data_IF_378765020043
#
_entry.id   IF_378765020043
#
_cell.length_a   1.000
_cell.length_b   1.000
_cell.length_c   1.000
_cell.angle_alpha   90.00
_cell.angle_beta   90.00
_cell.angle_gamma   90.00
#
_symmetry.space_group_name_H-M   'P 1'
#
loop_
_entity.id
_entity.type
_entity.pdbx_description
1 polymer ?
#
# COMPACT_ATOMS: atom_id res chain seq x y z
N UNK A 1 -12.76 5.66 -21.91
CA UNK A 1 -11.25 4.67 -21.86
C UNK A 1 -10.50 5.03 -23.17
N UNK A 2 -9.57 6.04 -23.30
CA UNK A 2 -8.91 5.97 -24.60
C UNK A 2 -7.50 4.54 -24.82
N UNK A 3 -7.99 3.44 -25.35
CA UNK A 3 -6.45 2.47 -25.52
C UNK A 3 -6.23 2.97 -26.64
N UNK A 4 -4.23 2.48 -26.52
CA UNK A 4 -3.57 2.32 -28.06
C UNK A 4 -2.87 1.22 -27.44
N UNK A 5 -2.54 0.74 -28.82
CA UNK A 5 -1.42 -0.69 -28.85
C UNK A 5 0.08 -0.23 -28.75
N UNK A 6 1.33 -0.64 -27.59
CA UNK A 6 2.00 -0.64 -27.35
C UNK A 6 2.60 -2.00 -27.30
N UNK A 7 3.73 -2.30 -28.69
CA UNK A 7 4.31 -3.38 -28.44
C UNK A 7 3.35 -4.62 -29.22
N UNK A 8 3.41 -5.44 -28.01
CA UNK A 8 2.21 -6.71 -27.91
C UNK A 8 1.14 -6.52 -26.42
N UNK A 9 0.78 -5.13 -26.35
CA UNK A 9 0.15 -4.62 -25.23
C UNK A 9 -0.75 -3.54 -25.82
N UNK A 10 -1.99 -3.91 -25.06
CA UNK A 10 -3.18 -2.65 -24.77
C UNK A 10 -3.48 -2.21 -23.59
N UNK A 11 -2.91 -0.44 -23.72
CA UNK A 11 -2.72 -0.20 -23.05
C UNK A 11 -4.13 1.22 -22.42
N UNK A 12 -3.91 1.84 -21.56
CA UNK A 12 -5.35 3.20 -21.76
C UNK A 12 -4.30 4.36 -21.58
N UNK A 13 -4.64 5.33 -21.89
CA UNK A 13 -3.86 6.97 -21.50
C UNK A 13 -4.57 6.87 -20.09
N UNK A 14 -4.02 7.60 -19.81
CA UNK A 14 -3.96 8.20 -18.00
C UNK A 14 -4.95 8.17 -17.18
N UNK A 15 -5.23 6.34 -17.31
CA UNK A 15 -5.92 5.86 -16.52
C UNK A 15 -5.67 3.77 -16.52
N UNK A 16 -6.06 3.07 -15.29
CA UNK A 16 -6.37 1.62 -15.66
C UNK A 16 -7.11 1.57 -17.00
N UNK A 17 -6.55 0.33 -17.38
CA UNK A 17 -7.36 -0.52 -18.51
C UNK A 17 -9.11 -0.57 -18.47
N UNK A 18 -8.98 -1.27 -16.62
CA UNK A 18 -10.13 -1.93 -16.46
C UNK A 18 -9.75 -3.35 -16.54
N UNK A 19 -9.31 -3.95 -17.42
CA UNK A 19 -8.83 -5.77 -18.03
C UNK A 19 -8.88 -6.71 -16.70
N UNK A 20 -8.44 -6.00 -15.78
CA UNK A 20 -8.90 -7.14 -14.17
C UNK A 20 -10.06 -6.77 -13.63
N UNK A 21 -11.17 -7.32 -13.83
CA UNK A 21 -11.50 -8.31 -14.50
C UNK A 21 -12.43 -8.50 -15.65
N UNK A 22 -12.04 -7.25 -16.41
CA UNK A 22 -13.06 -7.02 -17.53
C UNK A 22 -13.20 -8.15 -18.61
N UNK A 23 -12.05 -9.03 -18.67
CA UNK A 23 -11.36 -10.13 -19.57
C UNK A 23 -12.29 -11.07 -19.07
N UNK A 24 -12.50 -11.39 -18.02
CA UNK A 24 -13.61 -12.99 -17.43
C UNK A 24 -14.74 -12.28 -17.28
N UNK A 25 -15.08 -10.92 -17.73
CA UNK A 25 -16.74 -10.58 -17.96
C UNK A 25 -16.73 -11.12 -19.39
N UNK A 26 -16.19 -10.57 -20.21
CA UNK A 26 -16.20 -10.81 -21.77
C UNK A 26 -15.74 -11.95 -22.37
N UNK A 27 -14.97 -12.96 -21.23
CA UNK A 27 -15.35 -14.62 -22.14
C UNK A 27 -16.68 -14.91 -21.22
N UNK A 28 -17.09 -14.90 -20.35
CA UNK A 28 -18.76 -15.00 -20.01
C UNK A 28 -19.52 -14.75 -21.00
N UNK A 29 -19.08 -13.60 -21.42
CA UNK A 29 -20.32 -13.13 -21.98
C UNK A 29 -19.94 -14.22 -23.56
N UNK A 30 -18.97 -13.96 -24.05
CA UNK A 30 -18.70 -14.40 -24.96
C UNK A 30 -19.29 -16.13 -25.00
N UNK A 31 -18.86 -17.00 -24.37
CA UNK A 31 -19.39 -18.26 -24.23
C UNK A 31 -21.40 -18.02 -24.00
N UNK A 32 -21.71 -17.40 -23.46
CA UNK A 32 -22.86 -17.13 -23.47
C UNK A 32 -23.89 -16.78 -24.90
N UNK A 33 -22.98 -16.32 -25.48
CA UNK A 33 -23.83 -15.85 -26.74
C UNK A 33 -23.31 -16.73 -28.25
N UNK A 34 -22.56 -17.33 -27.51
CA UNK A 34 -22.04 -18.37 -28.94
C UNK A 34 -23.54 -19.81 -28.73
N UNK A 35 -23.96 -20.07 -29.88
CA UNK A 35 -24.67 -20.75 -30.02
C UNK A 35 -24.34 -22.30 -30.80
N UNK A 36 -23.03 -22.02 -30.94
CA UNK A 36 -21.92 -23.71 -31.44
C UNK A 36 -21.70 -24.25 -30.40
N UNK A 37 -21.53 -23.88 -29.11
CA UNK A 37 -20.83 -24.48 -27.74
C UNK A 37 -21.39 -25.20 -27.32
N UNK A 38 -21.30 -26.32 -27.32
CA UNK A 38 -21.66 -27.83 -26.48
C UNK A 38 -21.49 -27.50 -25.01
N UNK A 39 -22.35 -27.36 -24.24
CA UNK A 39 -22.86 -27.16 -22.71
C UNK A 39 -24.06 -27.64 -21.79
N UNK A 40 -23.39 -27.65 -20.78
CA UNK A 40 -24.60 -28.18 -19.60
C UNK A 40 -25.09 -26.87 -19.37
N UNK A 41 -26.21 -26.50 -18.35
CA UNK A 41 -26.71 -25.23 -17.76
C UNK A 41 -25.98 -24.67 -17.14
N UNK A 42 -25.53 -23.14 -17.68
CA UNK A 42 -24.58 -22.10 -16.93
C UNK A 42 -25.13 -21.05 -16.48
N UNK A 43 -24.59 -20.70 -15.22
CA UNK A 43 -24.67 -19.40 -14.60
C UNK A 43 -23.78 -18.47 -14.30
N UNK A 44 -23.55 -17.55 -15.02
CA UNK A 44 -22.64 -16.21 -14.59
C UNK A 44 -23.24 -15.29 -13.35
N UNK A 45 -21.97 -15.12 -12.93
CA UNK A 45 -21.79 -14.77 -11.41
C UNK A 45 -20.81 -13.91 -11.44
N UNK A 46 -21.40 -12.54 -11.34
CA UNK A 46 -20.59 -11.14 -11.19
C UNK A 46 -21.10 -10.39 -10.46
N UNK A 47 -19.64 -10.02 -9.64
CA UNK A 47 -19.58 -9.69 -8.34
C UNK A 47 -19.08 -8.00 -8.18
N UNK A 48 -19.15 -7.22 -7.35
CA UNK A 48 -18.65 -5.83 -7.47
C UNK A 48 -17.59 -5.62 -6.12
N UNK A 49 -16.55 -4.75 -6.34
CA UNK A 49 -15.71 -3.96 -5.16
C UNK A 49 -15.42 -5.24 -4.85
N UNK A 50 -14.57 -6.08 -5.41
CA UNK A 50 -13.48 -7.19 -5.38
C UNK A 50 -12.60 -6.18 -4.51
N UNK A 51 -11.64 -5.36 -5.17
CA UNK A 51 -10.26 -4.37 -5.01
C UNK A 51 -10.52 -3.85 -3.75
N UNK A 52 -11.97 -3.12 -2.81
CA UNK A 52 -12.14 -2.78 -2.14
C UNK A 52 -12.72 -3.21 -0.86
N UNK A 53 -12.64 -4.96 -1.18
CA UNK A 53 -13.45 -5.31 0.20
C UNK A 53 -14.34 -6.22 -0.01
N UNK A 54 -14.52 -6.98 -1.52
CA UNK A 54 -14.96 -7.57 -2.17
C UNK A 54 -16.55 -8.11 -1.17
N UNK A 55 -16.88 -7.06 -1.39
CA UNK A 55 -18.12 -6.86 -0.39
C UNK A 55 -19.25 -7.29 -1.22
N UNK A 56 -19.26 -7.54 -3.12
CA UNK A 56 -20.35 -8.27 -3.52
C UNK A 56 -19.98 -9.77 -2.97
N UNK A 57 -18.83 -10.56 -3.23
CA UNK A 57 -18.83 -11.52 -2.84
C UNK A 57 -19.39 -12.04 -1.68
N UNK A 58 -18.99 -11.38 -0.69
CA UNK A 58 -19.17 -11.94 1.19
C UNK A 58 -20.41 -11.16 1.16
N UNK A 59 -21.70 -10.40 0.32
CA UNK A 59 -22.73 -10.57 0.10
C UNK A 59 -23.36 -11.52 -0.16
N UNK A 60 -23.39 -12.58 -0.82
CA UNK A 60 -23.95 -13.98 -1.44
C UNK A 60 -24.62 -14.50 -0.40
N UNK A 61 -25.49 -14.94 -0.94
CA UNK A 61 -26.31 -15.97 0.20
C UNK A 61 -26.86 -17.05 -0.08
N UNK A 62 -26.62 -18.10 0.62
CA UNK A 62 -26.51 -19.03 -0.17
C UNK A 62 -27.93 -19.88 -0.89
N UNK A 63 -28.16 -20.72 -1.76
CA UNK A 63 -28.56 -20.80 -3.12
C UNK A 63 -28.79 -19.42 -4.23
N UNK A 64 -27.73 -18.61 -4.41
CA UNK A 64 -28.04 -17.65 -5.43
C UNK A 64 -27.43 -18.17 -6.41
N UNK A 65 -26.75 -19.36 -6.55
CA UNK A 65 -26.35 -20.15 -7.75
C UNK A 65 -26.65 -21.48 -7.73
N UNK A 66 -26.63 -22.35 -8.10
CA UNK A 66 -26.85 -23.77 -8.14
C UNK A 66 -25.67 -24.84 -8.85
N UNK A 67 -24.94 -23.87 -9.82
CA UNK A 67 -23.76 -24.69 -10.34
C UNK A 67 -23.11 -25.58 -9.16
N UNK A 68 -22.53 -26.57 -9.24
CA UNK A 68 -21.80 -27.62 -8.71
C UNK A 68 -20.48 -27.43 -9.11
N UNK A 69 -19.97 -26.75 -10.40
CA UNK A 69 -18.73 -26.37 -10.30
C UNK A 69 -18.62 -24.70 -10.97
N UNK A 70 -17.56 -24.23 -10.02
CA UNK A 70 -17.21 -22.70 -10.31
C UNK A 70 -15.49 -22.67 -11.37
N UNK A 71 -15.66 -21.87 -12.29
CA UNK A 71 -14.77 -21.46 -12.77
C UNK A 71 -14.57 -20.13 -12.74
N UNK A 72 -13.84 -20.10 -12.07
CA UNK A 72 -13.30 -18.30 -11.05
C UNK A 72 -12.09 -17.80 -12.54
N UNK A 73 -12.63 -16.97 -12.70
CA UNK A 73 -11.92 -16.41 -14.05
C UNK A 73 -10.77 -15.06 -13.86
N UNK A 74 -10.32 -14.96 -12.72
CA UNK A 74 -10.14 -13.85 -12.07
C UNK A 74 -8.51 -14.36 -11.91
N UNK A 75 -7.85 -14.80 -12.89
CA UNK A 75 -6.77 -15.09 -12.69
C UNK A 75 -5.63 -14.48 -13.38
N UNK A 76 -4.59 -13.77 -13.43
CA UNK A 76 -3.67 -13.16 -14.10
C UNK A 76 -2.23 -14.30 -14.83
N UNK A 77 -2.27 -15.38 -14.31
CA UNK A 77 -1.30 -15.91 -14.82
C UNK A 77 -1.96 -17.16 -15.68
N UNK A 78 -0.93 -16.54 -17.46
CA UNK A 78 -1.72 -17.49 -18.14
C UNK A 78 -0.81 -19.02 -18.19
N UNK A 79 -2.07 -19.97 -18.32
CA UNK A 79 -1.97 -21.54 -18.49
C UNK A 79 -1.87 -21.99 -17.20
N UNK A 80 -1.90 -21.44 -16.39
CA UNK A 80 -2.11 -21.86 -14.59
C UNK A 80 -3.88 -21.85 -13.96
N UNK A 81 -3.50 -22.93 -13.26
CA UNK A 81 -4.84 -23.26 -12.70
C UNK A 81 -4.28 -23.62 -11.02
N UNK A 82 -5.13 -22.27 -10.47
CA UNK A 82 -5.40 -22.39 -8.99
C UNK A 82 -6.60 -22.98 -8.44
N UNK A 83 -6.04 -23.87 -7.44
CA UNK A 83 -6.88 -24.89 -6.51
C UNK A 83 -7.01 -24.35 -4.87
N UNK A 84 -6.28 -23.35 -4.83
CA UNK A 84 -6.40 -22.69 -3.30
C UNK A 84 -5.89 -21.45 -3.53
N UNK A 85 -5.93 -20.75 -2.40
CA UNK A 85 -5.37 -19.31 -2.03
C UNK A 85 -4.87 -18.84 -0.40
N UNK A 86 -4.28 -18.03 -0.81
CA UNK A 86 -3.98 -17.43 0.72
C UNK A 86 -5.00 -16.76 1.37
N UNK A 87 -4.93 -16.70 3.01
CA UNK A 87 -6.12 -15.91 4.13
C UNK A 87 -5.28 -14.78 4.03
N UNK A 88 -6.23 -14.01 4.58
CA UNK A 88 -5.66 -12.36 5.34
C UNK A 88 -6.60 -12.10 6.11
N UNK A 89 -6.03 -11.17 6.78
CA UNK A 89 -6.16 -10.17 8.02
C UNK A 89 -6.28 -9.34 8.01
N UNK A 90 -7.18 -8.38 7.90
CA UNK A 90 -6.83 -6.64 8.13
C UNK A 90 -6.68 -6.42 9.70
N UNK A 91 -6.05 -5.84 10.41
CA UNK A 91 -5.93 -5.15 11.74
C UNK A 91 -5.84 -3.80 11.64
N UNK A 92 -6.88 -3.38 11.79
CA UNK A 92 -6.78 -1.52 12.58
C UNK A 92 -6.32 -1.18 14.00
N UNK A 93 -5.55 -0.60 14.12
CA UNK A 93 -5.16 -0.06 15.59
C UNK A 93 -5.90 1.30 15.53
N UNK A 94 -6.75 1.84 16.32
CA UNK A 94 -7.48 3.14 16.83
C UNK A 94 -6.57 3.73 17.82
N UNK A 95 -5.96 4.85 18.00
CA UNK A 95 -6.13 5.85 18.77
C UNK A 95 -6.58 6.94 19.44
N UNK A 96 -7.30 7.16 20.34
CA UNK A 96 -7.48 8.39 20.39
C UNK A 96 -6.91 9.69 21.21
N UNK A 97 -6.63 10.84 20.87
CA UNK A 97 -6.06 11.73 22.11
C UNK A 97 -6.58 13.37 21.77
N UNK A 98 -6.28 14.44 22.43
CA UNK A 98 -6.90 15.62 22.28
C UNK A 98 -5.24 16.15 21.55
N UNK A 99 -5.37 16.88 20.70
CA UNK A 99 -3.86 17.55 20.12
C UNK A 99 -3.45 19.00 21.03
N UNK A 100 -2.32 19.35 21.50
CA UNK A 100 -1.62 20.19 21.95
C UNK A 100 -0.93 21.76 21.21
N UNK A 101 -0.91 22.65 21.58
CA UNK A 101 -0.57 23.50 20.85
C UNK A 101 0.78 23.74 20.33
N UNK A 102 1.43 23.59 19.37
CA UNK A 102 3.04 23.58 19.21
C UNK A 102 3.72 24.56 20.43
N UNK A 103 4.86 24.21 20.70
CA UNK A 103 5.83 25.99 21.24
C UNK A 103 5.56 27.15 21.21
N UNK A 104 6.11 28.08 21.54
CA UNK A 104 6.21 29.09 21.30
C UNK A 104 7.54 29.33 20.67
N UNK A 105 7.89 29.61 19.63
CA UNK A 105 8.87 29.69 18.60
C UNK A 105 9.36 28.45 17.36
N UNK A 106 8.50 27.48 17.85
CA UNK A 106 8.51 26.37 16.58
C UNK A 106 7.76 26.62 15.45
N UNK A 107 8.82 25.91 14.20
CA UNK A 107 8.35 25.99 13.09
C UNK A 107 8.08 24.56 12.63
N UNK A 108 7.27 24.82 11.69
CA UNK A 108 6.72 23.07 10.86
C UNK A 108 7.21 22.99 9.83
N UNK A 109 7.80 21.84 9.67
CA UNK A 109 8.67 20.96 8.59
C UNK A 109 7.88 20.05 7.51
N UNK A 110 7.15 20.10 6.73
CA UNK A 110 7.04 19.14 6.12
C UNK A 110 7.89 18.23 5.41
N UNK A 111 8.25 16.89 5.58
CA UNK A 111 8.84 15.81 5.03
C UNK A 111 7.83 14.64 4.32
N UNK A 112 8.41 14.41 2.53
CA UNK A 112 7.65 13.73 1.61
C UNK A 112 9.16 12.88 1.23
N UNK A 113 8.10 11.58 1.51
CA UNK A 113 9.46 10.55 1.21
C UNK A 113 8.64 9.79 -0.09
N UNK A 114 8.96 9.64 -1.20
CA UNK A 114 8.48 9.35 -2.20
C UNK A 114 9.23 8.39 -3.20
N UNK A 115 8.85 7.80 -4.36
CA UNK A 115 9.60 7.23 -5.51
C UNK A 115 9.81 5.99 -4.91
N UNK A 116 9.41 4.97 -4.23
CA UNK A 116 9.19 3.52 -4.05
C UNK A 116 8.64 2.89 -5.43
N UNK A 117 8.73 1.74 -5.36
CA UNK A 117 8.12 1.04 -6.25
C UNK A 117 6.64 0.61 -5.81
N UNK A 118 6.64 0.09 -4.88
CA UNK A 118 5.55 -0.61 -4.10
C UNK A 118 4.80 -1.80 -4.53
N UNK A 119 3.87 -2.51 -4.32
CA UNK A 119 3.23 -3.75 -4.82
C UNK A 119 2.56 -4.12 -4.26
N UNK A 120 1.68 -5.37 -4.35
CA UNK A 120 0.85 -6.18 -3.53
C UNK A 120 1.36 -7.12 -2.62
N UNK A 121 1.22 -6.85 -1.21
CA UNK A 121 1.14 -6.72 0.17
C UNK A 121 1.47 -8.69 0.35
N UNK A 122 0.81 -9.70 -0.70
CA UNK A 122 0.73 -10.72 -0.77
C UNK A 122 1.79 -11.25 -1.85
N UNK A 123 1.18 -11.05 -3.41
CA UNK A 123 2.39 -11.75 -4.27
C UNK A 123 3.48 -10.93 -4.23
N UNK A 124 4.31 -9.79 -3.92
CA UNK A 124 5.39 -9.39 -4.28
C UNK A 124 6.01 -9.29 -2.72
N UNK A 125 5.38 -9.38 -1.64
CA UNK A 125 5.99 -8.88 -0.26
C UNK A 125 7.51 -9.51 -0.17
N UNK A 126 7.53 -10.59 -1.07
CA UNK A 126 9.19 -11.65 -1.03
C UNK A 126 10.53 -10.91 -1.35
N UNK A 127 9.91 -9.73 -2.28
CA UNK A 127 10.75 -9.01 -3.07
C UNK A 127 11.46 -8.15 -2.07
N UNK A 128 11.53 -7.86 -0.93
CA UNK A 128 12.20 -7.12 -0.62
C UNK A 128 12.04 -5.51 -0.28
N UNK A 129 11.01 -5.28 -1.23
CA UNK A 129 10.56 -3.55 -1.91
C UNK A 129 10.54 -3.33 -0.40
N UNK A 130 11.05 -1.94 -0.58
CA UNK A 130 10.94 -1.09 0.73
C UNK A 130 9.48 -0.13 1.16
N UNK A 131 8.89 0.16 2.13
CA UNK A 131 7.60 0.63 2.58
C UNK A 131 7.94 1.52 3.07
N UNK A 132 7.52 3.00 2.66
CA UNK A 132 7.76 4.50 3.12
C UNK A 132 7.43 4.31 4.39
N UNK A 133 6.58 3.85 5.05
CA UNK A 133 6.05 4.11 6.38
C UNK A 133 7.60 3.64 7.11
N UNK A 134 7.86 2.64 7.13
CA UNK A 134 9.33 2.17 7.79
C UNK A 134 10.20 3.12 8.14
N UNK A 135 10.34 3.42 6.35
CA UNK A 135 11.79 4.22 6.16
C UNK A 135 10.94 5.89 6.71
N UNK A 136 10.13 6.36 6.79
CA UNK A 136 9.64 7.64 7.66
C UNK A 136 9.76 6.89 9.25
N UNK A 137 8.85 6.32 9.76
CA UNK A 137 9.60 6.33 11.04
C UNK A 137 10.91 6.12 11.66
N UNK A 138 11.68 6.01 10.56
CA UNK A 138 13.37 5.62 10.93
C UNK A 138 13.48 7.40 11.14
N UNK A 139 13.52 7.76 10.15
CA UNK A 139 13.53 9.54 10.11
C UNK A 139 13.17 10.16 11.80
N UNK A 140 11.39 9.84 11.74
CA UNK A 140 10.69 10.49 12.58
C UNK A 140 11.27 10.60 14.03
N UNK A 141 11.99 9.17 14.28
CA UNK A 141 12.16 8.14 15.67
C UNK A 141 14.12 9.23 15.94
N UNK A 142 14.48 9.48 14.79
CA UNK A 142 15.98 10.59 15.23
C UNK A 142 15.51 11.57 15.51
N UNK A 143 14.93 12.01 14.53
CA UNK A 143 14.20 13.62 14.56
C UNK A 143 13.76 13.81 16.34
N UNK A 144 12.74 13.33 16.97
CA UNK A 144 12.13 13.52 18.30
C UNK A 144 13.22 13.03 19.06
N UNK A 145 14.25 12.11 19.13
CA UNK A 145 15.24 11.89 19.93
C UNK A 145 16.17 12.94 19.86
N UNK A 146 16.85 13.53 18.63
CA UNK A 146 17.77 14.41 18.48
C UNK A 146 17.57 16.23 18.44
N UNK A 147 16.28 16.21 17.59
CA UNK A 147 15.75 17.94 17.54
C UNK A 147 14.74 18.19 18.09
N UNK A 148 14.42 17.78 18.87
CA UNK A 148 13.17 17.93 19.70
C UNK A 148 11.31 17.75 18.96
N UNK A 149 11.79 17.26 18.10
CA UNK A 149 11.07 17.18 16.65
C UNK A 149 9.35 16.85 17.41
N UNK A 150 7.71 17.24 16.96
CA UNK A 150 6.99 17.00 17.28
C UNK A 150 5.79 16.35 16.18
N UNK A 151 5.41 15.42 16.39
CA UNK A 151 4.23 15.30 15.46
C UNK A 151 3.36 15.68 15.20
N UNK A 152 3.05 16.22 14.17
CA UNK A 152 1.21 17.16 13.84
C UNK A 152 0.70 16.40 13.16
N UNK A 153 1.49 15.62 11.80
CA UNK A 153 0.12 14.72 11.09
C UNK A 153 1.40 13.76 10.49
N UNK A 154 0.59 12.10 10.15
CA UNK A 154 1.14 11.50 9.21
C UNK A 154 0.55 11.04 8.26
N UNK A 155 0.75 10.74 6.91
CA UNK A 155 -0.09 9.89 6.17
C UNK A 155 1.14 9.20 5.24
N UNK A 156 0.71 7.83 4.77
CA UNK A 156 0.96 6.60 4.26
C UNK A 156 0.47 5.77 3.86
N UNK A 157 0.41 5.20 2.34
CA UNK A 157 -0.31 4.12 2.34
C UNK A 157 -1.85 4.51 2.13
N UNK A 158 -2.56 4.06 0.71
CA UNK A 158 -3.67 4.32 0.32
C UNK A 158 -4.78 3.06 0.06
N UNK A 159 -4.18 1.96 -0.26
CA UNK A 159 -4.08 0.46 0.17
C UNK A 159 -4.08 -0.27 1.16
N UNK A 160 -4.97 -1.06 1.39
CA UNK A 160 -4.52 -2.50 2.15
C UNK A 160 -3.61 -3.32 1.86
N UNK A 161 -3.66 -3.69 0.32
CA UNK A 161 -3.46 -4.82 -0.21
C UNK A 161 -1.99 -4.49 -0.99
N UNK A 162 -1.76 -3.44 -1.04
CA UNK A 162 -0.61 -2.38 -1.15
C UNK A 162 0.62 -2.12 -0.32
N UNK A 163 1.87 -2.37 -0.60
CA UNK A 163 3.00 -1.55 -0.01
C UNK A 163 3.40 -0.64 -0.24
N UNK A 164 3.27 0.37 1.00
CA UNK A 164 3.30 2.08 0.56
C UNK A 164 4.37 2.57 0.09
N UNK A 165 3.98 3.06 -1.17
CA UNK A 165 5.41 3.78 -1.67
C UNK A 165 5.73 4.78 -1.55
N UNK A 166 4.73 5.95 -0.51
CA UNK A 166 5.07 7.16 -0.46
C UNK A 166 4.02 7.14 0.72
N UNK A 167 5.25 8.15 1.69
CA UNK A 167 4.58 8.80 3.34
C UNK A 167 5.12 9.75 3.01
N UNK A 168 4.05 10.89 4.35
CA UNK A 168 5.10 12.47 4.33
C UNK A 168 3.84 12.65 5.65
N UNK A 169 5.27 13.25 6.54
CA UNK A 169 4.57 13.94 7.97
C UNK A 169 4.23 15.27 8.05
N UNK A 170 4.44 15.95 8.58
CA UNK A 170 4.46 17.24 9.44
C UNK A 170 5.00 17.19 10.86
N UNK A 171 6.06 17.70 11.12
CA UNK A 171 6.57 17.89 12.31
C UNK A 171 7.35 19.44 12.62
N UNK A 172 6.55 19.71 14.01
CA UNK A 172 7.54 20.95 14.37
C UNK A 172 8.71 20.54 15.13
N UNK A 173 9.52 22.12 15.14
CA UNK A 173 10.64 21.69 16.06
C UNK A 173 11.10 22.90 16.66
N UNK A 174 11.75 23.36 17.59
CA UNK A 174 12.85 24.48 17.54
C UNK A 174 13.14 24.82 16.11
N UNK A 175 13.08 26.35 15.98
CA UNK A 175 13.75 27.05 14.73
C UNK A 175 15.36 27.12 14.68
N UNK A 176 16.12 26.78 15.92
CA UNK A 176 17.44 26.43 15.67
C UNK A 176 18.00 25.43 15.15
N UNK A 177 17.01 24.66 15.78
CA UNK A 177 17.28 22.69 14.98
C UNK A 177 17.01 22.68 13.37
N UNK A 178 16.28 23.55 12.50
CA UNK A 178 15.71 23.26 11.42
C UNK A 178 16.94 22.56 10.14
N UNK A 179 18.47 23.53 10.07
CA UNK A 179 19.68 23.35 9.56
C UNK A 179 19.84 21.95 9.81
N UNK A 180 19.64 21.18 11.03
CA UNK A 180 20.14 19.71 11.49
C UNK A 180 19.12 18.90 11.01
N UNK A 181 18.08 19.67 11.29
CA UNK A 181 17.01 18.54 10.68
C UNK A 181 16.99 18.52 9.08
N UNK A 182 16.96 19.47 8.39
CA UNK A 182 17.27 19.33 6.61
C UNK A 182 18.57 18.51 6.53
N UNK A 183 19.71 18.59 7.24
CA UNK A 183 20.79 17.58 7.05
C UNK A 183 20.47 15.91 7.57
N UNK A 184 19.53 15.75 8.29
CA UNK A 184 19.07 14.66 8.71
C UNK A 184 18.29 13.83 7.60
N UNK A 185 17.22 14.33 6.93
CA UNK A 185 16.66 14.44 6.01
C UNK A 185 17.62 13.88 4.34
N UNK A 186 18.48 14.93 3.88
CA UNK A 186 19.29 14.74 3.72
C UNK A 186 20.29 12.71 3.50
N UNK A 187 20.60 13.60 4.98
CA UNK A 187 21.64 12.00 5.41
C UNK A 187 20.83 10.52 5.18
N UNK A 188 19.65 10.71 5.51
CA UNK A 188 18.34 9.69 5.32
C UNK A 188 18.03 9.15 4.06
N UNK A 189 17.64 10.79 2.96
CA UNK A 189 17.73 9.86 1.84
C UNK A 189 18.94 9.34 0.94
N UNK A 190 20.00 9.38 1.39
CA UNK A 190 21.57 8.96 0.94
C UNK A 190 21.14 7.22 1.27
N UNK A 191 21.23 7.36 2.64
CA UNK A 191 21.09 5.63 3.21
C UNK A 191 20.09 5.16 2.69
N UNK A 192 19.15 5.43 2.47
CA UNK A 192 17.70 4.98 1.96
C UNK A 192 18.25 4.31 0.87
N UNK A 193 18.38 5.50 0.05
CA UNK A 193 19.26 4.84 -1.44
C UNK A 193 19.85 3.68 -1.46
N UNK A 194 21.00 3.65 -0.65
CA UNK A 194 22.05 2.57 -0.75
C UNK A 194 21.91 1.63 -0.22
N UNK A 195 21.03 1.18 0.67
CA UNK A 195 20.28 0.38 1.55
C UNK A 195 19.49 -0.49 0.18
N UNK A 196 18.53 0.64 -0.70
CA UNK A 196 17.81 -0.37 -1.55
C UNK A 196 18.13 -0.29 -3.21
N UNK A 197 19.38 0.07 -3.13
CA UNK A 197 19.78 0.38 -4.35
C UNK A 197 20.00 -0.80 -5.68
N UNK A 198 19.60 -1.87 -4.90
CA UNK A 198 19.19 -2.98 -5.91
C UNK A 198 18.28 -3.45 -5.92
N UNK A 199 16.82 -3.25 -5.64
CA UNK A 199 15.48 -3.04 -5.23
C UNK A 199 15.11 -2.06 -6.02
N UNK A 200 14.90 -0.90 -5.14
CA UNK A 200 14.29 0.22 -5.86
C UNK A 200 14.62 0.63 -7.02
N UNK A 201 14.04 2.29 -6.90
CA UNK A 201 14.15 3.38 -7.80
C UNK A 201 14.67 3.85 -7.31
N UNK A 202 15.36 5.23 -7.10
CA UNK A 202 15.76 6.15 -6.77
C UNK A 202 14.79 6.72 -5.97
N UNK A 203 14.99 6.96 -4.21
CA UNK A 203 13.51 7.22 -3.68
C UNK A 203 14.37 8.76 -3.28
N UNK A 204 13.42 9.72 -3.32
CA UNK A 204 12.99 10.91 -3.06
C UNK A 204 12.91 11.25 -1.68
N UNK A 205 13.73 12.06 -0.97
CA UNK A 205 12.95 11.96 0.32
C UNK A 205 13.13 13.65 0.78
N UNK A 206 12.26 14.48 1.00
CA UNK A 206 12.35 16.24 0.59
C UNK A 206 11.51 16.24 1.93
N UNK A 207 11.85 18.18 1.93
CA UNK A 207 11.71 18.45 3.43
C UNK A 207 11.13 20.17 2.70
N UNK A 208 9.98 20.50 3.06
CA UNK A 208 9.75 21.75 3.22
C UNK A 208 8.78 22.19 4.25
N UNK A 209 9.64 23.99 4.61
CA UNK A 209 8.47 24.88 5.36
C UNK A 209 7.34 24.66 4.98
N UNK A 210 6.07 24.59 6.00
CA UNK A 210 5.13 24.79 5.72
C UNK A 210 4.75 25.87 7.19
N UNK A 211 3.20 26.43 6.50
CA UNK A 211 2.62 26.79 8.10
C UNK A 211 2.15 25.96 9.29
N UNK A 212 2.25 26.83 10.48
CA UNK A 212 2.50 26.04 11.55
C UNK A 212 1.50 25.43 12.01
N UNK A 213 1.04 24.19 12.34
CA UNK A 213 -0.31 23.71 12.10
C UNK A 213 -0.84 24.11 13.53
N UNK A 214 -2.05 23.94 14.09
CA UNK A 214 -2.99 24.20 14.86
C UNK A 214 -3.02 23.68 16.14
N UNK A 215 -2.32 22.31 15.89
CA UNK A 215 -2.30 21.19 16.83
C UNK A 215 -1.40 20.04 16.45
N UNK A 216 -0.70 19.57 17.55
CA UNK A 216 0.35 18.44 17.39
C UNK A 216 0.20 17.29 18.64
N UNK A 217 0.40 15.77 18.34
CA UNK A 217 0.33 15.13 18.66
C UNK A 217 0.68 14.86 19.72
N UNK A 218 0.46 14.77 21.47
CA UNK A 218 0.50 14.84 22.49
C UNK A 218 2.05 13.93 22.82
N UNK A 219 2.63 14.11 23.25
CA UNK A 219 4.48 13.62 23.33
C UNK A 219 4.32 11.79 23.74
N UNK A 220 3.69 11.70 25.14
CA UNK A 220 3.48 10.41 25.24
C UNK A 220 3.07 9.77 24.27
N UNK A 221 1.88 10.31 23.33
CA UNK A 221 0.73 9.49 22.38
C UNK A 221 2.34 9.25 21.39
N UNK A 222 2.64 10.43 20.69
CA UNK A 222 3.69 10.10 19.74
C UNK A 222 5.05 9.16 19.63
N UNK A 223 5.26 9.14 21.61
CA UNK A 223 6.47 8.51 21.02
C UNK A 223 5.46 6.71 21.50
N UNK A 224 4.65 6.97 21.74
CA UNK A 224 3.93 5.14 21.58
C UNK A 224 3.37 4.78 20.21
N UNK A 225 3.10 5.69 19.34
CA UNK A 225 2.69 5.67 17.61
C UNK A 225 3.88 5.32 17.31
N UNK A 226 5.05 6.09 17.64
CA UNK A 226 6.49 5.82 16.78
C UNK A 226 6.80 4.50 17.18
N UNK A 227 7.07 4.40 18.10
CA UNK A 227 7.24 2.37 18.56
C UNK A 227 6.33 1.67 18.16
N UNK A 228 5.30 1.81 18.00
CA UNK A 228 4.08 0.78 17.31
C UNK A 228 4.70 0.88 16.00
N UNK A 229 4.71 2.12 15.23
CA UNK A 229 5.24 1.73 13.47
C UNK A 229 6.90 0.89 13.86
N UNK A 230 7.45 1.60 14.12
CA UNK A 230 8.71 1.28 14.93
C UNK A 230 9.03 -0.76 14.96
N UNK A 231 8.04 -0.83 15.67
CA UNK A 231 8.12 -2.67 15.85
C UNK A 231 7.02 -3.55 15.13
N UNK A 232 6.44 -2.69 14.73
CA UNK A 232 5.45 -3.46 13.28
C UNK A 232 6.42 -4.19 12.52
N UNK A 233 6.21 -5.60 12.42
CA UNK A 233 7.09 -6.04 11.41
C UNK A 233 6.35 -5.59 9.75
N UNK A 234 7.33 -5.88 8.88
CA UNK A 234 7.10 -5.47 7.36
C UNK A 234 7.89 -6.47 6.59
N UNK A 235 7.56 -7.14 5.85
CA UNK A 235 7.87 -8.49 4.89
C UNK A 235 7.71 -9.32 4.88
N UNK A 236 8.46 -10.71 4.65
CA UNK A 236 8.10 -11.91 4.92
C UNK A 236 8.05 -12.17 6.42
N UNK A 237 7.38 -13.37 6.88
CA UNK A 237 7.50 -13.47 8.39
C UNK A 237 7.96 -14.87 7.97
N UNK A 238 7.62 -15.71 7.02
CA UNK A 238 7.95 -17.49 7.10
C UNK A 238 7.58 -17.71 5.41
N UNK A 239 8.16 -18.47 4.72
CA UNK A 239 8.21 -19.12 3.87
C UNK A 239 7.51 -20.41 4.23
N UNK A 240 6.68 -20.96 2.78
CA UNK A 240 5.83 -22.08 3.42
C UNK A 240 6.55 -23.44 3.44
N UNK A 241 7.53 -24.03 3.74
CA UNK A 241 8.79 -24.83 3.50
C UNK A 241 7.87 -26.11 2.22
N UNK A 242 6.79 -26.58 2.14
CA UNK A 242 6.41 -27.65 0.93
C UNK A 242 5.78 -26.76 -0.03
N UNK A 243 5.82 -25.75 -0.41
CA UNK A 243 5.43 -25.11 -1.68
C UNK A 243 6.31 -23.73 -1.80
N UNK A 244 6.93 -23.92 -3.20
CA UNK A 244 8.26 -23.08 -3.39
C UNK A 244 7.81 -21.58 -3.68
N UNK A 245 8.53 -20.52 -3.09
CA UNK A 245 8.48 -19.11 -3.59
C UNK A 245 6.94 -18.80 -2.97
N UNK A 246 6.32 -19.79 -1.85
CA UNK A 246 5.20 -18.84 -1.11
C UNK A 246 5.52 -18.20 0.38
N UNK A 247 5.12 -17.45 0.53
CA UNK A 247 5.16 -16.78 1.83
C UNK A 247 4.22 -17.30 2.48
N UNK A 248 3.80 -17.35 3.94
CA UNK A 248 2.68 -17.71 4.99
C UNK A 248 2.42 -16.39 5.90
#
# INVERSE_FOLDING_TARGET
IETYIDGEWVKAKGTTLGADNGLGVAAIMAVLEDQNLKHGPLEALITKDEETGMYGAFGLKPGTVNGEILLNLDSEDEGELYIGCAGGMDVTASLEYKEVAPEEGDIAIRVNLKGLRGGHSGLEINQGRANANKLLVRFIREAVATYEARLASWEGGNMRNAIPREAHAVVTIPAENEEELLALVKYCEDLFNEEFKAIETPICFTAERVELPAGEVPEEIQDNLIDAIFACQNGVMRMIPTIPDTVE
#
